data_IF_708246310655
#
_entry.id   IF_708246310655
#
_cell.length_a   1.000
_cell.length_b   1.000
_cell.length_c   1.000
_cell.angle_alpha   90.00
_cell.angle_beta   90.00
_cell.angle_gamma   90.00
#
_symmetry.space_group_name_H-M   'P 1'
#
loop_
_entity.id
_entity.type
_entity.pdbx_description
1 polymer ?
#
# COMPACT_ATOMS: atom_id res chain seq x y z
N UNK A 1 -0.37 21.51 -17.85
CA UNK A 1 0.08 20.52 -18.15
C UNK A 1 -1.75 19.37 -17.45
N UNK A 2 -1.66 18.39 -17.99
CA UNK A 2 -3.22 17.34 -17.85
C UNK A 2 -3.05 17.79 -16.04
N UNK A 3 -4.14 17.30 -15.33
CA UNK A 3 -4.33 17.37 -14.19
C UNK A 3 -3.83 15.97 -13.38
N UNK A 4 -3.64 15.35 -14.46
CA UNK A 4 -2.70 13.55 -13.69
C UNK A 4 -1.11 13.99 -14.00
N UNK A 5 -0.41 14.50 -14.82
CA UNK A 5 0.97 14.99 -14.73
C UNK A 5 1.20 16.00 -13.64
N UNK A 6 0.03 17.13 -13.30
CA UNK A 6 0.20 17.78 -12.25
C UNK A 6 -0.02 16.58 -10.89
N UNK A 7 -0.83 16.26 -10.47
CA UNK A 7 -0.82 15.26 -9.62
C UNK A 7 0.25 14.43 -8.91
N UNK A 8 0.69 13.74 -10.09
CA UNK A 8 2.12 12.45 -10.17
C UNK A 8 3.12 13.20 -10.11
N UNK A 9 3.50 15.14 -10.24
CA UNK A 9 4.38 15.56 -10.38
C UNK A 9 4.60 15.79 -8.82
N UNK A 10 3.33 16.27 -7.80
CA UNK A 10 3.04 16.73 -6.53
C UNK A 10 3.74 15.68 -5.85
N UNK A 11 3.64 14.28 -6.30
CA UNK A 11 3.54 12.69 -5.50
C UNK A 11 4.82 12.87 -5.52
N UNK A 12 5.46 12.93 -6.48
CA UNK A 12 6.94 12.77 -6.60
C UNK A 12 7.45 13.74 -5.71
N UNK A 13 7.13 14.79 -5.09
CA UNK A 13 7.83 15.83 -4.79
C UNK A 13 7.84 15.58 -3.48
N UNK A 14 6.80 14.77 -3.21
CA UNK A 14 6.58 13.98 -1.63
C UNK A 14 7.43 13.12 -1.61
N UNK A 15 8.47 12.50 -2.18
CA UNK A 15 9.38 11.67 -2.33
C UNK A 15 8.33 10.11 -2.42
N UNK A 16 7.58 10.34 -2.95
CA UNK A 16 6.40 9.02 -3.46
C UNK A 16 6.48 8.20 -4.87
N UNK A 17 6.37 7.08 -4.74
CA UNK A 17 6.68 6.29 -6.25
C UNK A 17 5.43 5.37 -6.69
N UNK A 18 4.98 5.60 -7.63
CA UNK A 18 3.72 4.75 -7.82
C UNK A 18 4.13 3.89 -8.59
N UNK A 19 3.36 2.83 -8.38
CA UNK A 19 4.23 1.55 -8.53
C UNK A 19 2.40 0.45 -8.75
N UNK A 20 2.36 -0.24 -10.13
CA UNK A 20 1.58 -1.20 -10.37
C UNK A 20 1.72 -3.03 -10.10
N UNK A 21 0.77 -2.88 -9.36
CA UNK A 21 1.05 -4.59 -8.39
C UNK A 21 -0.53 -5.15 -8.76
N UNK A 22 -0.17 -6.73 -8.78
CA UNK A 22 -1.27 -7.37 -9.07
C UNK A 22 -2.00 -7.92 -7.82
N UNK A 23 -3.60 -7.77 -7.56
CA UNK A 23 -3.79 -7.94 -6.19
C UNK A 23 -5.12 -8.25 -6.64
N UNK A 24 -5.86 -9.39 -5.13
CA UNK A 24 -7.55 -9.71 -5.06
C UNK A 24 -8.31 -8.93 -5.29
N UNK A 25 -9.30 -8.81 -6.52
CA UNK A 25 -10.23 -7.70 -6.17
C UNK A 25 -10.93 -7.37 -5.19
N UNK A 26 -11.48 -8.52 -4.35
CA UNK A 26 -12.31 -8.80 -3.07
C UNK A 26 -11.31 -7.90 -1.98
N UNK A 27 -10.03 -7.35 -2.40
CA UNK A 27 -9.21 -6.79 -1.35
C UNK A 27 -8.85 -5.50 -1.68
N UNK A 28 -8.99 -4.91 -2.70
CA UNK A 28 -8.69 -3.51 -3.22
C UNK A 28 -8.84 -2.27 -2.40
N UNK A 29 -9.55 -2.88 -1.23
CA UNK A 29 -10.01 -1.05 -0.77
C UNK A 29 -8.70 -1.48 0.97
N UNK A 30 -8.73 -2.87 1.00
CA UNK A 30 -7.46 -2.54 1.75
C UNK A 30 -5.72 -2.67 1.62
N UNK A 31 -5.66 -2.85 0.35
CA UNK A 31 -4.27 -2.55 -0.39
C UNK A 31 -4.44 -1.16 -0.86
N UNK A 32 -5.22 -0.29 -0.77
CA UNK A 32 -5.45 1.06 -1.12
C UNK A 32 -4.93 1.58 0.13
N UNK A 33 -5.82 1.06 1.72
CA UNK A 33 -5.39 1.45 2.85
C UNK A 33 -4.34 1.33 3.29
N UNK A 34 -3.83 0.60 3.08
CA UNK A 34 -2.23 0.05 3.45
C UNK A 34 -1.79 1.30 2.83
N UNK A 35 -1.68 1.61 2.17
CA UNK A 35 -0.66 2.24 1.10
C UNK A 35 -0.40 3.72 1.74
N UNK A 36 -2.04 4.00 1.47
CA UNK A 36 -2.14 5.47 2.59
C UNK A 36 -1.90 5.33 3.72
N UNK A 37 -1.82 4.76 4.73
CA UNK A 37 -1.52 4.72 5.85
C UNK A 37 0.56 4.64 6.07
N UNK A 38 0.60 4.07 5.11
CA UNK A 38 2.63 3.91 4.98
C UNK A 38 2.97 5.19 4.36
N UNK A 39 2.21 5.76 3.28
CA UNK A 39 2.59 7.13 2.53
C UNK A 39 2.60 8.47 3.92
N UNK A 40 1.27 8.61 5.02
CA UNK A 40 1.68 8.89 6.31
C UNK A 40 2.58 8.95 6.94
N UNK A 41 2.94 7.36 7.52
CA UNK A 41 3.25 6.85 8.89
C UNK A 41 4.90 6.36 8.15
N UNK A 42 5.56 7.32 7.74
CA UNK A 42 6.68 6.36 6.81
C UNK A 42 7.63 5.65 7.78
N UNK A 43 7.78 5.67 9.06
CA UNK A 43 8.79 4.71 10.05
C UNK A 43 8.01 3.55 10.15
N UNK A 44 6.52 2.79 9.75
CA UNK A 44 6.20 1.97 10.09
C UNK A 44 6.21 1.25 8.54
N UNK A 45 6.46 -0.14 8.50
CA UNK A 45 6.74 -1.24 7.42
C UNK A 45 5.82 -2.40 7.84
N UNK A 46 5.18 -3.10 7.21
CA UNK A 46 4.70 -4.84 7.18
C UNK A 46 5.28 -5.77 7.31
N UNK A 47 5.27 -6.43 8.64
CA UNK A 47 6.12 -7.65 8.19
C UNK A 47 5.15 -8.81 8.67
N UNK A 48 3.72 -8.41 8.61
CA UNK A 48 2.44 -9.98 8.89
C UNK A 48 1.45 -9.40 8.04
N UNK A 49 0.68 -10.53 7.99
CA UNK A 49 -0.82 -10.62 7.45
C UNK A 49 -1.71 -11.13 8.22
N UNK A 50 -2.77 -11.00 8.21
CA UNK A 50 -3.92 -11.35 8.88
C UNK A 50 -4.36 -12.57 8.39
N UNK A 51 -4.26 -13.56 8.52
CA UNK A 51 -5.03 -15.20 7.96
C UNK A 51 -6.48 -14.90 8.11
N UNK A 52 -7.46 -14.44 6.96
CA UNK A 52 -8.63 -14.58 7.34
C UNK A 52 -9.50 -15.48 8.07
N UNK A 53 -9.05 -16.78 7.63
CA UNK A 53 -9.78 -18.40 8.52
C UNK A 53 -9.40 -18.58 9.92
N UNK A 54 -8.04 -18.02 10.55
CA UNK A 54 -7.60 -18.61 11.52
C UNK A 54 -7.85 -17.29 12.51
N UNK A 55 -7.82 -15.81 12.19
CA UNK A 55 -7.89 -14.48 12.63
C UNK A 55 -6.25 -14.08 12.88
N UNK A 56 -5.61 -15.08 12.77
CA UNK A 56 -3.91 -15.04 13.77
C UNK A 56 -3.28 -14.28 12.47
N UNK A 57 -2.06 -13.25 13.11
CA UNK A 57 -1.17 -12.98 12.14
C UNK A 57 0.14 -13.62 11.80
N UNK A 58 0.55 -14.22 10.31
CA UNK A 58 1.33 -14.77 10.19
C UNK A 58 2.05 -13.46 9.85
N UNK A 59 3.63 -14.21 9.57
CA UNK A 59 4.85 -13.36 9.37
C UNK A 59 4.62 -13.65 7.76
N UNK A 60 5.14 -12.46 7.12
CA UNK A 60 6.03 -12.31 5.59
C UNK A 60 6.72 -13.03 5.51
N UNK A 61 7.68 -12.99 6.43
CA UNK A 61 9.36 -14.01 6.01
C UNK A 61 9.08 -15.61 6.50
N UNK A 62 7.81 -16.39 6.59
CA UNK A 62 7.53 -17.57 7.52
C UNK A 62 6.80 -17.99 6.20
N UNK A 63 6.25 -17.31 5.12
CA UNK A 63 5.11 -17.37 4.25
C UNK A 63 5.64 -18.20 3.24
#
# INVERSE_FOLDING_TARGET
MSRNKEYEVRQKAKGLKKVTVWIPDSREAEFKLLAEKCCIHRHLSFNSLRDVVSGKYVSLERL
#
